data_IF_402022906255
#
_entry.id   IF_402022906255
#
_cell.length_a   1.000
_cell.length_b   1.000
_cell.length_c   1.000
_cell.angle_alpha   90.00
_cell.angle_beta   90.00
_cell.angle_gamma   90.00
#
_symmetry.space_group_name_H-M   'P 1'
#
loop_
_entity.id
_entity.type
_entity.pdbx_description
1 polymer ?
#
# COMPACT_ATOMS: atom_id res chain seq x y z
N UNK A 1 7.53 10.00 2.85
CA UNK A 1 7.52 9.73 1.12
C UNK A 1 6.13 10.34 0.76
N UNK A 2 6.93 10.61 -0.38
CA UNK A 2 5.61 11.62 -1.50
C UNK A 2 4.70 10.76 -1.94
N UNK A 3 4.23 9.49 -2.34
CA UNK A 3 2.89 8.84 -2.12
C UNK A 3 1.97 8.74 -1.24
N UNK A 4 3.19 8.57 -0.09
CA UNK A 4 1.86 8.94 0.87
C UNK A 4 1.24 10.42 0.82
N UNK A 5 1.90 11.15 0.41
CA UNK A 5 1.22 12.81 0.61
C UNK A 5 -0.11 12.27 -0.62
N UNK A 6 0.76 11.88 -1.57
CA UNK A 6 -0.78 12.55 -2.71
C UNK A 6 -2.19 11.70 -2.39
N UNK A 7 -1.23 10.17 -1.83
CA UNK A 7 -2.43 8.90 -1.44
C UNK A 7 -3.59 9.99 -0.51
N UNK A 8 -2.69 10.76 0.92
CA UNK A 8 -3.42 11.21 1.34
C UNK A 8 -4.15 12.83 0.65
N UNK A 9 -4.10 12.78 0.41
CA UNK A 9 -4.32 14.20 -0.61
C UNK A 9 -5.22 13.55 -1.26
N UNK A 10 -5.68 12.98 -1.89
CA UNK A 10 -7.45 11.92 -2.50
C UNK A 10 -8.05 11.59 -1.18
N UNK A 11 -7.76 10.70 -0.41
CA UNK A 11 -8.66 9.67 0.26
C UNK A 11 -8.67 9.92 1.90
N UNK A 12 -8.19 11.25 1.79
CA UNK A 12 -8.28 11.81 3.47
C UNK A 12 -9.59 12.62 3.57
N UNK A 13 -10.68 12.45 5.04
CA UNK A 13 -9.97 11.87 6.14
C UNK A 13 -10.78 10.20 5.98
N UNK A 14 -11.00 9.71 4.96
CA UNK A 14 -11.86 8.63 4.94
C UNK A 14 -10.69 7.52 5.14
N UNK A 15 -10.01 7.41 4.42
CA UNK A 15 -8.44 6.64 4.50
C UNK A 15 -7.36 7.51 4.80
N UNK A 16 -6.62 7.55 5.25
CA UNK A 16 -4.92 8.47 5.61
C UNK A 16 -4.03 6.94 5.73
N UNK A 17 -2.86 7.05 4.66
CA UNK A 17 -1.66 6.19 4.67
C UNK A 17 -0.64 6.91 6.09
N UNK A 18 -0.43 5.68 6.83
CA UNK A 18 1.16 6.69 7.44
C UNK A 18 2.15 5.64 7.52
N UNK A 19 3.50 5.67 7.70
CA UNK A 19 4.46 4.98 7.36
C UNK A 19 4.95 4.14 8.45
N UNK A 20 4.89 3.12 8.86
CA UNK A 20 5.44 2.44 9.95
C UNK A 20 6.35 1.85 9.46
N UNK A 21 6.91 1.66 8.65
CA UNK A 21 8.35 0.25 8.42
C UNK A 21 8.53 0.25 6.98
N UNK A 22 9.84 0.89 6.53
CA UNK A 22 10.61 0.40 4.93
C UNK A 22 11.55 -0.58 5.30
N UNK A 23 11.34 -1.98 4.49
CA UNK A 23 12.73 -2.53 4.78
C UNK A 23 13.03 -2.72 3.09
N UNK A 24 14.23 -3.59 2.98
CA UNK A 24 14.65 -3.73 1.85
C UNK A 24 13.72 -4.39 0.78
N UNK A 25 12.86 -5.07 1.17
CA UNK A 25 11.62 -5.71 -0.04
C UNK A 25 10.59 -5.79 0.50
N UNK A 26 10.26 -5.31 1.84
CA UNK A 26 8.46 -4.62 2.29
C UNK A 26 8.37 -3.45 2.85
N UNK A 27 7.29 -2.83 2.87
CA UNK A 27 6.57 -2.19 2.98
C UNK A 27 5.71 -1.80 3.88
N UNK A 28 5.33 -1.00 4.90
CA UNK A 28 4.53 -1.30 5.91
C UNK A 28 3.75 -0.36 6.14
N UNK A 29 2.46 0.02 5.81
CA UNK A 29 1.40 0.92 6.15
C UNK A 29 0.39 0.97 7.35
N UNK A 30 0.40 1.67 8.01
CA UNK A 30 -1.38 1.62 9.26
C UNK A 30 -1.97 2.83 8.21
N UNK A 31 -3.59 2.32 7.17
CA UNK A 31 -4.44 3.08 6.92
C UNK A 31 -5.62 3.45 8.25
N UNK A 32 -5.65 4.69 8.33
CA UNK A 32 -6.94 5.05 9.43
C UNK A 32 -7.63 5.75 8.85
N UNK A 33 -8.99 5.76 9.34
CA UNK A 33 -10.14 5.91 8.99
C UNK A 33 -11.32 5.51 9.31
N UNK A 34 -12.71 5.81 8.89
CA UNK A 34 -13.88 5.41 8.42
C UNK A 34 -14.31 4.46 7.67
N UNK A 35 -13.13 4.02 6.27
CA UNK A 35 -13.44 3.54 5.16
C UNK A 35 -14.08 2.16 5.53
N UNK A 36 -14.40 1.33 4.66
CA UNK A 36 -15.56 0.34 4.93
C UNK A 36 -14.27 -0.67 4.79
N UNK A 37 -14.50 -1.63 5.93
CA UNK A 37 -13.88 -3.11 6.40
C UNK A 37 -13.97 -4.09 5.65
N UNK A 38 -15.12 -4.23 5.43
CA UNK A 38 -16.19 -5.37 5.06
C UNK A 38 -16.12 -5.90 3.93
N UNK A 39 -16.41 -4.93 3.26
CA UNK A 39 -16.58 -4.91 1.73
C UNK A 39 -15.19 -3.36 0.84
N UNK A 40 -14.75 -3.66 0.10
CA UNK A 40 -14.12 -2.98 -0.61
C UNK A 40 -12.86 -2.78 0.17
N UNK A 41 -12.41 -3.00 1.13
CA UNK A 41 -10.63 -2.74 1.63
C UNK A 41 -9.81 -2.57 1.04
N UNK A 42 -9.04 -3.38 0.22
CA UNK A 42 -8.81 -3.80 -0.36
C UNK A 42 -8.66 -2.78 -1.24
N UNK A 43 -9.05 -2.27 -1.82
CA UNK A 43 -9.39 -0.94 -3.05
C UNK A 43 -8.34 0.30 -1.93
N UNK A 44 -8.45 0.40 -1.39
CA UNK A 44 -8.03 1.53 -0.11
C UNK A 44 -6.43 1.29 -0.58
N UNK A 45 -6.21 0.02 0.11
CA UNK A 45 -4.97 -0.42 -0.30
C UNK A 45 -3.62 -0.83 -1.68
N UNK A 46 -4.67 -0.95 -2.43
CA UNK A 46 -4.26 -1.00 -3.71
C UNK A 46 -3.86 0.06 -4.51
N UNK A 47 -5.27 0.89 -4.07
CA UNK A 47 -4.74 2.64 -4.40
C UNK A 47 -3.25 3.19 -4.21
N UNK A 48 -3.12 3.10 -2.93
CA UNK A 48 -1.68 2.85 -2.37
C UNK A 48 -0.61 2.78 -3.56
N UNK A 49 -0.99 1.32 -4.22
CA UNK A 49 0.64 0.97 -5.02
C UNK A 49 0.28 1.65 -5.84
N UNK A 50 -0.62 1.89 -6.94
CA UNK A 50 -1.19 2.85 -7.95
C UNK A 50 -0.11 4.47 -7.31
N UNK A 51 -0.17 5.15 -6.22
CA UNK A 51 0.29 6.10 -6.02
C UNK A 51 1.46 6.11 -5.94
N UNK A 52 2.47 4.88 -5.48
CA UNK A 52 3.83 5.06 -5.32
C UNK A 52 3.97 4.82 -6.41
N UNK A 53 3.72 3.85 -7.59
CA UNK A 53 4.34 3.57 -9.44
C UNK A 53 4.05 5.10 -9.76
N UNK A 54 3.60 6.03 -9.59
CA UNK A 54 3.88 7.45 -10.30
C UNK A 54 5.39 7.96 -10.00
N UNK A 55 5.74 7.24 -8.93
CA UNK A 55 7.16 8.17 -8.43
C UNK A 55 8.60 6.94 -8.66
N UNK A 56 7.78 5.76 -8.38
CA UNK A 56 9.29 5.26 -8.43
C UNK A 56 8.89 3.58 -9.04
N UNK A 57 10.10 3.09 -10.04
CA UNK A 57 9.72 1.99 -10.59
C UNK A 57 10.03 0.75 -10.03
N UNK A 58 9.03 0.58 -9.26
CA UNK A 58 8.93 -0.74 -8.08
C UNK A 58 7.33 -1.53 -8.21
N UNK A 59 7.05 -2.36 -7.97
CA UNK A 59 6.10 -3.20 -7.82
C UNK A 59 5.90 -3.95 -6.78
N UNK A 60 5.14 -2.89 -6.21
CA UNK A 60 4.51 -4.02 -5.12
C UNK A 60 2.99 -4.72 -4.99
N UNK A 61 2.65 -5.65 -4.27
CA UNK A 61 1.67 -6.45 -3.90
C UNK A 61 1.50 -6.30 -2.65
N UNK A 62 -0.04 -6.40 -2.08
CA UNK A 62 -0.24 -6.84 -0.72
C UNK A 62 0.08 -8.31 -0.20
N UNK A 63 0.81 -8.30 0.99
CA UNK A 63 1.39 -9.59 1.43
C UNK A 63 0.26 -10.21 2.79
N UNK A 64 -0.13 -9.45 3.43
CA UNK A 64 -1.17 -9.28 4.38
C UNK A 64 -1.54 -8.08 4.93
N UNK A 65 -3.03 -7.76 5.34
CA UNK A 65 -3.83 -7.01 6.20
C UNK A 65 -4.22 -7.03 7.47
N UNK A 66 -4.31 -6.59 8.48
CA UNK A 66 -4.87 -6.73 9.44
C UNK A 66 -5.72 -5.75 10.16
N UNK A 67 -6.68 -5.90 11.33
CA UNK A 67 -7.08 -4.64 12.35
C UNK A 67 -5.72 -4.10 13.04
N UNK A 68 -5.54 -3.44 13.17
CA UNK A 68 -3.73 -3.73 14.48
C UNK A 68 -5.03 -2.76 15.58
N UNK A 69 -5.72 -1.80 15.25
CA UNK A 69 -6.00 -0.73 16.78
C UNK A 69 -7.38 -0.47 16.12
N UNK A 70 -8.24 0.43 16.75
CA UNK A 70 -9.18 0.92 16.35
C UNK A 70 -9.25 1.88 15.60
N UNK A 71 -9.95 1.83 14.38
CA UNK A 71 -9.90 2.17 13.13
C UNK A 71 -8.75 2.58 12.35
N UNK A 72 -7.59 1.23 12.39
CA UNK A 72 -6.84 0.93 11.91
C UNK A 72 -6.44 -0.40 11.37
N UNK A 73 -5.95 -0.22 9.86
CA UNK A 73 -5.40 -1.34 9.54
C UNK A 73 -4.56 -1.39 9.02
N UNK A 74 -3.14 -2.37 9.48
CA UNK A 74 -2.10 -2.41 8.99
C UNK A 74 -2.12 -3.80 7.82
N UNK A 75 -1.22 -2.60 6.97
CA UNK A 75 -1.09 -3.49 6.02
C UNK A 75 0.47 -3.61 5.40
N UNK A 76 0.48 -5.20 5.11
CA UNK A 76 2.40 -5.08 4.62
C UNK A 76 2.31 -5.61 3.10
N UNK A 77 2.94 -4.73 2.28
CA UNK A 77 3.49 -5.03 0.83
C UNK A 77 4.52 -5.56 0.78
N UNK A 78 4.70 -6.29 -0.12
CA UNK A 78 5.91 -6.87 -0.79
C UNK A 78 6.47 -6.90 -1.99
N UNK A 79 7.69 -6.22 -2.74
CA UNK A 79 7.97 -6.49 -3.81
C UNK A 79 7.79 -7.47 -4.35
N UNK A 80 7.58 -7.30 -5.88
CA UNK A 80 7.03 -8.53 -6.93
C UNK A 80 8.54 -8.58 -7.34
N UNK A 81 9.28 -10.04 -7.07
CA UNK A 81 10.79 -10.16 -7.68
C UNK A 81 9.77 -10.57 -8.98
N UNK A 82 9.47 -10.07 -10.31
CA UNK A 82 9.39 -10.44 -12.00
C UNK A 82 10.84 -11.00 -11.95
N UNK A 83 11.00 -12.41 -11.87
CA UNK A 83 12.48 -12.96 -12.32
C UNK A 83 11.36 -12.92 -13.92
N UNK A 84 12.33 -12.15 -14.91
CA UNK A 84 12.73 -11.34 -16.15
C UNK A 84 13.10 -12.65 -17.05
N UNK A 85 11.70 -13.73 -17.13
CA UNK A 85 11.45 -14.58 -18.06
C UNK A 85 12.42 -13.66 -19.56
N UNK A 86 13.87 -13.80 -19.69
CA UNK A 86 13.90 -13.16 -20.83
C UNK A 86 14.22 -14.34 -21.64
N UNK A 87 13.08 -14.97 -22.21
CA UNK A 87 12.93 -15.57 -23.45
C UNK A 87 13.57 -15.32 -24.83
N UNK A 88 14.64 -15.75 -24.99
CA UNK A 88 16.05 -15.36 -26.24
C UNK A 88 14.95 -15.73 -27.12
N UNK A 89 15.35 -15.06 -27.91
CA UNK A 89 15.39 -14.76 -29.69
C UNK A 89 14.32 -15.46 -30.65
#
# INVERSE_FOLDING_TARGET
MRAIKEYNRYRSPEAKAKLVKIGEKDLVLDFEGSFCRTCGVSDYLEDFVYELQKFVDIKIRIESFEEHKPETIRVKYIELNISLKIENK
#
